data_IF_628104018881
#
_entry.id   IF_628104018881
#
_cell.length_a   1.000
_cell.length_b   1.000
_cell.length_c   1.000
_cell.angle_alpha   90.00
_cell.angle_beta   90.00
_cell.angle_gamma   90.00
#
_symmetry.space_group_name_H-M   'P 1'
#
loop_
_entity.id
_entity.type
_entity.pdbx_description
1 polymer ?
#
# COMPACT_ATOMS: atom_id res chain seq x y z
N UNK A 1 -20.95 16.62 20.30
CA UNK A 1 -20.83 15.47 20.58
C UNK A 1 -21.50 14.17 19.67
N UNK A 2 -20.42 12.82 19.33
CA UNK A 2 -20.76 12.08 19.10
C UNK A 2 -21.39 12.33 17.36
N UNK A 3 -20.51 12.40 16.73
CA UNK A 3 -20.43 12.13 15.15
C UNK A 3 -19.38 10.89 14.82
N UNK A 4 -20.10 9.63 15.22
CA UNK A 4 -19.78 8.25 14.41
C UNK A 4 -17.76 8.45 14.31
N UNK A 5 -17.32 8.36 15.76
CA UNK A 5 -15.78 7.05 15.38
C UNK A 5 -16.40 6.13 15.49
N UNK A 6 -15.55 5.43 13.90
CA UNK A 6 -14.58 4.26 13.38
C UNK A 6 -14.68 3.48 14.32
N UNK A 7 -15.30 2.69 15.08
CA UNK A 7 -15.71 1.45 15.51
C UNK A 7 -16.03 0.26 14.53
N UNK A 8 -14.76 -0.90 14.88
CA UNK A 8 -15.13 -2.00 14.43
C UNK A 8 -14.84 -2.48 13.35
N UNK A 9 -13.65 -2.22 12.21
CA UNK A 9 -13.52 -2.67 10.88
C UNK A 9 -12.21 -2.75 11.04
N UNK A 10 -11.21 -3.53 11.52
CA UNK A 10 -10.09 -4.23 11.44
C UNK A 10 -10.44 -5.32 12.00
N UNK A 11 -10.14 -6.47 11.24
CA UNK A 11 -9.90 -8.01 11.37
C UNK A 11 -11.13 -8.77 11.94
N UNK A 12 -11.94 -9.06 11.16
CA UNK A 12 -12.41 -10.46 11.14
C UNK A 12 -11.52 -11.41 10.51
N UNK A 13 -10.63 -12.23 11.46
CA UNK A 13 -9.94 -13.28 10.77
C UNK A 13 -11.04 -14.57 10.74
N UNK A 14 -11.27 -14.82 9.46
CA UNK A 14 -11.97 -16.44 9.16
C UNK A 14 -13.29 -16.38 10.17
N UNK A 15 -14.45 -16.21 9.46
CA UNK A 15 -15.44 -17.06 9.47
C UNK A 15 -16.55 -16.76 8.68
N UNK A 16 -16.03 -17.70 7.04
CA UNK A 16 -17.04 -17.57 6.29
C UNK A 16 -18.75 -18.18 6.70
N UNK A 17 -19.54 -17.59 6.74
CA UNK A 17 -21.25 -18.57 6.73
C UNK A 17 -21.30 -19.27 5.44
N UNK A 18 -21.07 -20.58 5.80
CA UNK A 18 -21.75 -21.63 4.55
C UNK A 18 -23.17 -21.42 4.75
N UNK A 19 -23.70 -20.60 4.20
CA UNK A 19 -25.30 -20.82 3.41
C UNK A 19 -25.03 -21.74 2.19
N UNK A 20 -25.61 -22.77 2.99
CA UNK A 20 -25.96 -24.45 2.12
C UNK A 20 -27.62 -24.39 1.88
N UNK A 21 -27.83 -24.12 0.81
CA UNK A 21 -29.39 -24.00 0.26
C UNK A 21 -30.86 -25.18 0.99
N UNK A 22 -31.65 -24.27 0.73
CA UNK A 22 -32.48 -25.14 0.28
C UNK A 22 -33.09 -24.82 -1.04
N UNK A 23 -33.97 -25.61 -1.90
CA UNK A 23 -34.61 -25.35 -3.18
C UNK A 23 -35.89 -25.00 -3.00
N UNK A 24 -36.92 -25.08 -3.86
CA UNK A 24 -36.61 -25.63 -5.42
C UNK A 24 -38.06 -24.77 -5.80
N UNK A 25 -38.15 -24.96 -7.41
CA UNK A 25 -39.03 -25.25 -8.34
C UNK A 25 -39.67 -23.58 -8.96
N UNK A 26 -39.87 -23.61 -10.46
CA UNK A 26 -40.26 -23.78 -11.41
C UNK A 26 -40.50 -23.02 -12.22
N UNK A 27 -40.14 -22.95 -13.66
CA UNK A 27 -40.87 -23.42 -14.59
C UNK A 27 -40.15 -23.76 -15.87
N UNK A 28 -40.57 -24.68 -16.95
CA UNK A 28 -39.89 -25.10 -17.78
C UNK A 28 -40.45 -24.37 -19.32
N UNK A 29 -39.51 -23.99 -20.08
CA UNK A 29 -39.80 -24.54 -21.77
C UNK A 29 -39.32 -23.74 -22.30
N UNK A 30 -38.40 -23.93 -23.52
CA UNK A 30 -38.62 -25.13 -24.40
C UNK A 30 -37.73 -25.14 -25.72
N UNK A 31 -37.04 -26.26 -26.30
CA UNK A 31 -36.88 -26.55 -27.30
C UNK A 31 -35.75 -25.65 -28.17
N UNK A 32 -34.25 -26.41 -28.49
CA UNK A 32 -34.24 -27.97 -28.90
C UNK A 32 -32.61 -27.78 -29.02
N UNK A 33 -32.01 -29.15 -29.01
CA UNK A 33 -31.81 -30.33 -29.74
C UNK A 33 -30.13 -30.27 -30.21
N UNK A 34 -29.51 -30.94 -29.75
CA UNK A 34 -28.65 -32.32 -30.28
C UNK A 34 -27.65 -32.68 -29.87
N UNK A 35 -28.35 -33.88 -28.93
CA UNK A 35 -27.68 -35.09 -28.07
C UNK A 35 -26.80 -36.13 -29.16
N UNK A 36 -26.04 -37.10 -28.31
CA UNK A 36 -24.84 -37.13 -27.64
C UNK A 36 -23.98 -38.17 -28.08
N UNK A 37 -22.94 -38.43 -27.59
CA UNK A 37 -22.17 -39.49 -26.85
C UNK A 37 -21.53 -39.50 -25.59
N UNK A 38 -22.18 -40.71 -24.90
CA UNK A 38 -21.72 -41.27 -23.45
C UNK A 38 -20.82 -40.21 -22.65
N UNK A 39 -21.36 -39.94 -21.27
CA UNK A 39 -21.84 -41.39 -20.31
C UNK A 39 -20.45 -42.03 -19.55
N UNK A 40 -20.07 -42.22 -18.27
CA UNK A 40 -20.69 -41.73 -17.32
C UNK A 40 -19.80 -42.49 -16.15
N UNK A 41 -20.62 -41.66 -14.84
CA UNK A 41 -20.36 -42.78 -13.34
C UNK A 41 -19.13 -41.71 -12.96
N UNK A 42 -19.84 -40.72 -11.79
CA UNK A 42 -20.25 -41.51 -10.49
C UNK A 42 -19.44 -41.16 -9.63
N UNK A 43 -18.71 -40.00 -8.30
CA UNK A 43 -19.95 -40.15 -7.43
C UNK A 43 -19.58 -40.70 -5.91
N UNK A 44 -19.41 -40.91 -5.36
CA UNK A 44 -18.93 -41.28 -4.10
C UNK A 44 -18.33 -41.19 -2.64
N UNK A 45 -18.47 -40.25 -1.63
CA UNK A 45 -18.97 -39.59 -0.96
C UNK A 45 -18.50 -39.21 0.36
N UNK A 46 -19.05 -38.38 1.00
CA UNK A 46 -19.00 -37.18 2.60
C UNK A 46 -18.91 -38.27 3.58
N UNK A 47 -17.87 -38.17 4.41
CA UNK A 47 -18.01 -38.34 5.45
C UNK A 47 -16.48 -37.15 6.54
N UNK A 48 -17.29 -36.52 7.17
CA UNK A 48 -16.35 -36.06 8.58
C UNK A 48 -16.35 -36.26 9.34
N UNK A 49 -15.73 -36.12 10.35
CA UNK A 49 -15.49 -35.94 11.83
C UNK A 49 -14.32 -35.31 12.12
N UNK A 50 -14.67 -34.01 13.30
CA UNK A 50 -13.72 -33.39 14.12
C UNK A 50 -12.40 -33.86 15.25
N UNK A 51 -11.92 -32.75 15.09
CA UNK A 51 -11.75 -32.11 16.53
C UNK A 51 -9.86 -32.70 17.69
N UNK A 52 -8.88 -32.27 17.47
CA UNK A 52 -7.57 -32.06 18.61
C UNK A 52 -7.68 -32.97 19.49
N UNK A 53 -6.34 -33.17 20.00
CA UNK A 53 -5.22 -32.13 19.67
C UNK A 53 -3.90 -33.04 19.73
N UNK A 54 -2.62 -31.91 19.82
CA UNK A 54 -1.11 -32.02 20.45
C UNK A 54 -0.01 -33.32 19.83
N UNK A 55 1.23 -32.50 19.97
CA UNK A 55 2.31 -33.52 19.75
C UNK A 55 2.51 -35.19 18.99
N UNK A 56 3.97 -34.69 18.81
CA UNK A 56 4.84 -35.68 17.88
C UNK A 56 5.07 -36.01 17.06
N UNK A 57 4.90 -36.40 15.88
CA UNK A 57 5.95 -37.13 15.31
C UNK A 57 6.38 -37.09 13.95
N UNK A 58 8.05 -36.62 14.05
CA UNK A 58 8.65 -35.90 12.50
C UNK A 58 8.86 -38.46 12.60
N UNK A 59 9.16 -38.26 11.31
CA UNK A 59 9.68 -39.49 10.47
C UNK A 59 8.34 -40.42 10.38
N UNK A 60 7.91 -40.63 9.03
CA UNK A 60 7.69 -41.50 8.17
C UNK A 60 7.06 -41.57 7.05
N UNK A 61 7.23 -40.70 5.82
CA UNK A 61 6.71 -41.61 4.21
C UNK A 61 7.65 -40.78 3.37
N UNK A 62 9.09 -40.91 3.16
CA UNK A 62 9.64 -41.28 2.19
C UNK A 62 9.56 -42.63 1.57
N UNK A 63 8.65 -42.68 0.26
CA UNK A 63 8.88 -43.77 -0.50
C UNK A 63 7.53 -43.84 -0.72
N UNK A 64 6.98 -43.52 -2.22
CA UNK A 64 6.75 -43.51 -3.14
C UNK A 64 6.71 -43.17 -4.06
N UNK A 65 7.52 -42.91 -5.51
CA UNK A 65 7.22 -42.21 -6.53
C UNK A 65 8.68 -41.84 -7.51
N UNK A 66 9.09 -43.85 -7.53
CA UNK A 66 10.11 -44.03 -8.26
C UNK A 66 9.62 -44.76 -9.35
N UNK A 67 8.81 -44.47 -10.26
CA UNK A 67 8.65 -45.64 -11.07
C UNK A 67 8.04 -44.43 -12.52
N UNK A 68 9.16 -43.54 -13.26
CA UNK A 68 8.73 -43.64 -14.93
C UNK A 68 10.28 -42.96 -14.93
N UNK A 69 11.14 -43.68 -15.50
CA UNK A 69 12.40 -43.19 -15.82
C UNK A 69 12.47 -42.39 -17.25
N UNK A 70 13.14 -40.90 -17.20
CA UNK A 70 14.01 -40.87 -18.22
C UNK A 70 14.99 -40.27 -17.62
N UNK A 71 16.14 -40.39 -18.30
CA UNK A 71 18.11 -40.49 -17.96
C UNK A 71 17.88 -39.11 -18.76
N UNK A 72 18.63 -38.53 -18.21
CA UNK A 72 19.51 -36.80 -18.43
C UNK A 72 20.88 -37.45 -17.17
N UNK A 73 22.12 -37.23 -17.87
CA UNK A 73 23.23 -37.49 -17.56
C UNK A 73 23.47 -36.14 -16.48
N UNK A 74 24.51 -36.33 -15.67
CA UNK A 74 25.10 -35.47 -15.02
C UNK A 74 25.69 -34.20 -15.53
N UNK A 75 25.60 -33.07 -14.81
CA UNK A 75 25.84 -31.46 -15.06
C UNK A 75 24.29 -30.59 -14.97
N UNK A 76 24.07 -30.42 -13.61
CA UNK A 76 23.25 -29.57 -13.29
C UNK A 76 23.90 -28.35 -12.56
N UNK A 77 24.09 -27.21 -12.82
CA UNK A 77 24.00 -25.93 -12.24
C UNK A 77 23.11 -25.03 -12.95
N UNK A 78 21.56 -25.36 -12.16
CA UNK A 78 20.33 -24.25 -12.69
C UNK A 78 20.49 -23.44 -11.97
N UNK A 79 21.41 -22.01 -12.39
CA UNK A 79 21.38 -20.86 -11.19
C UNK A 79 20.04 -20.14 -11.15
N UNK A 80 19.69 -20.44 -10.75
CA UNK A 80 18.11 -19.57 -9.86
C UNK A 80 18.89 -18.17 -9.53
N UNK A 81 18.73 -17.00 -10.08
CA UNK A 81 19.02 -15.77 -10.31
C UNK A 81 17.62 -15.18 -9.52
N UNK A 82 17.87 -15.34 -8.09
CA UNK A 82 16.74 -15.23 -7.37
C UNK A 82 17.31 -13.74 -6.45
N UNK A 83 16.87 -12.50 -7.21
CA UNK A 83 17.73 -11.30 -6.49
C UNK A 83 17.44 -11.22 -5.57
N UNK A 84 18.20 -11.44 -4.20
CA UNK A 84 18.05 -10.96 -2.76
C UNK A 84 18.80 -9.67 -2.75
N UNK A 85 17.81 -8.51 -2.64
CA UNK A 85 18.55 -7.63 -2.16
C UNK A 85 19.00 -7.27 -0.56
N UNK A 86 21.06 -7.91 -0.96
CA UNK A 86 21.51 -7.80 -0.30
C UNK A 86 22.04 -6.55 -0.27
N UNK A 87 21.30 -5.68 0.85
CA UNK A 87 21.27 -4.01 1.21
C UNK A 87 22.39 -4.59 2.32
N UNK A 88 24.02 -4.88 2.12
CA UNK A 88 25.02 -4.62 2.46
C UNK A 88 25.13 -2.91 2.51
N UNK A 89 24.82 -2.34 3.37
CA UNK A 89 25.56 -1.29 4.17
C UNK A 89 24.51 -0.41 5.45
N UNK A 90 24.27 -1.40 6.15
CA UNK A 90 23.60 -1.18 7.84
C UNK A 90 25.19 -0.62 8.24
N UNK A 91 25.03 0.60 8.85
CA UNK A 91 25.88 1.34 9.85
C UNK A 91 24.92 1.05 11.21
N UNK A 92 24.67 0.27 11.58
CA UNK A 92 23.75 -0.51 12.93
C UNK A 92 25.04 -0.08 14.23
N UNK A 93 25.28 0.92 14.52
CA UNK A 93 25.39 1.49 15.54
C UNK A 93 24.64 0.86 16.39
N UNK A 94 25.20 -0.05 17.46
CA UNK A 94 24.73 -0.67 18.08
C UNK A 94 23.16 -0.02 19.36
N UNK A 95 22.51 -0.80 19.03
CA UNK A 95 21.30 -0.88 19.95
C UNK A 95 21.23 -2.68 19.85
N UNK A 96 21.81 -3.56 20.97
CA UNK A 96 21.87 -5.05 21.46
C UNK A 96 20.73 -5.24 20.11
N UNK A 97 21.27 -6.58 19.99
CA UNK A 97 20.66 -7.31 19.14
C UNK A 97 18.73 -7.80 19.56
N UNK A 98 18.66 -8.05 20.93
CA UNK A 98 17.61 -8.55 21.89
C UNK A 98 16.14 -7.14 21.73
N UNK A 99 16.46 -5.77 21.22
CA UNK A 99 15.50 -4.88 21.25
C UNK A 99 14.81 -4.72 20.33
N UNK A 100 15.05 -4.58 19.36
CA UNK A 100 14.71 -4.33 17.76
C UNK A 100 14.40 -5.30 17.27
N UNK A 101 13.38 -5.28 16.12
CA UNK A 101 13.36 -6.38 14.65
C UNK A 101 12.96 -5.57 13.72
N UNK A 102 13.68 -6.06 12.75
CA UNK A 102 12.69 -6.17 11.47
C UNK A 102 11.58 -7.57 11.16
N UNK A 103 10.43 -7.08 11.71
CA UNK A 103 9.58 -7.99 11.33
C UNK A 103 9.48 -8.93 10.31
N UNK A 104 10.22 -9.88 10.03
CA UNK A 104 10.43 -10.33 8.53
C UNK A 104 9.52 -11.43 7.85
N UNK A 105 8.03 -11.45 8.89
CA UNK A 105 7.35 -12.65 9.02
C UNK A 105 6.19 -11.85 7.67
N UNK A 106 5.94 -10.39 8.08
CA UNK A 106 4.64 -9.31 7.80
C UNK A 106 5.42 -9.39 6.48
N UNK A 107 5.28 -9.70 5.21
CA UNK A 107 5.18 -9.36 3.83
C UNK A 107 4.12 -8.74 3.70
N UNK A 108 4.30 -7.06 3.50
CA UNK A 108 3.35 -6.32 3.02
C UNK A 108 3.56 -6.40 1.71
N UNK A 109 2.68 -6.99 0.43
CA UNK A 109 2.94 -6.25 -0.73
C UNK A 109 2.34 -5.19 -1.02
N UNK A 110 3.74 -4.38 -0.99
CA UNK A 110 3.08 -2.55 -1.21
C UNK A 110 4.08 -2.47 -2.53
N UNK A 111 4.06 -1.31 -3.25
CA UNK A 111 4.49 -1.31 -4.53
C UNK A 111 6.55 -1.53 -4.61
N UNK A 112 6.56 -0.84 -3.28
CA UNK A 112 8.06 -1.07 -3.33
C UNK A 112 8.58 -2.72 -3.45
N UNK A 113 7.78 -3.74 -2.88
CA UNK A 113 8.02 -4.84 -3.09
C UNK A 113 7.91 -5.47 -4.85
N UNK A 114 6.81 -4.62 -5.56
CA UNK A 114 6.74 -5.13 -6.95
C UNK A 114 7.59 -5.46 -7.98
N UNK A 115 8.10 -7.14 -7.85
CA UNK A 115 8.99 -7.97 -8.58
C UNK A 115 9.40 -6.75 -10.35
N UNK A 116 7.86 -6.62 -10.56
CA UNK A 116 8.59 -5.61 -12.26
C UNK A 116 9.04 -4.18 -11.98
N UNK A 117 8.64 -3.58 -10.92
CA UNK A 117 9.11 -2.40 -10.84
C UNK A 117 10.11 -1.66 -11.61
N UNK A 118 11.42 -2.40 -11.06
CA UNK A 118 12.56 -2.24 -12.02
C UNK A 118 12.79 -2.36 -13.19
N UNK A 119 11.96 -3.46 -13.48
CA UNK A 119 12.41 -4.08 -14.94
C UNK A 119 11.22 -2.74 -15.64
N UNK A 120 10.25 -2.63 -15.39
CA UNK A 120 9.24 -1.97 -16.29
C UNK A 120 9.43 -0.53 -16.20
N UNK A 121 10.12 0.32 -15.27
CA UNK A 121 10.99 1.40 -14.95
C UNK A 121 12.21 1.02 -14.64
N UNK A 122 13.13 0.94 -16.07
CA UNK A 122 14.75 1.02 -15.94
C UNK A 122 14.81 2.26 -15.56
N UNK A 123 15.47 2.93 -14.99
CA UNK A 123 16.03 4.26 -14.78
C UNK A 123 18.13 4.16 -15.55
N UNK A 124 18.76 4.84 -15.95
CA UNK A 124 19.80 4.28 -16.18
C UNK A 124 20.66 5.21 -15.22
N UNK A 125 20.09 5.82 -14.39
CA UNK A 125 21.27 6.88 -13.20
C UNK A 125 22.23 6.25 -13.05
N UNK A 126 23.22 6.69 -13.65
CA UNK A 126 24.95 6.66 -12.89
C UNK A 126 25.24 5.34 -14.02
N UNK A 127 24.45 4.99 -14.61
CA UNK A 127 25.31 4.21 -15.81
C UNK A 127 26.09 4.64 -17.05
N UNK A 128 26.09 6.35 -16.93
CA UNK A 128 27.43 6.73 -17.98
C UNK A 128 27.99 7.52 -17.82
N UNK A 129 28.87 7.27 -18.30
CA UNK A 129 30.15 8.06 -18.09
C UNK A 129 30.37 9.29 -19.03
N UNK A 130 29.73 9.91 -19.16
CA UNK A 130 29.53 11.00 -20.40
C UNK A 130 30.81 12.07 -20.38
N UNK A 131 30.94 12.66 -21.46
CA UNK A 131 31.62 14.15 -22.10
C UNK A 131 30.80 14.87 -23.09
N UNK A 132 30.54 16.04 -22.59
CA UNK A 132 28.85 16.41 -22.98
C UNK A 132 29.69 16.95 -24.49
N UNK A 133 29.39 16.83 -25.59
CA UNK A 133 29.93 16.97 -26.74
C UNK A 133 28.85 18.26 -27.49
N UNK A 134 27.59 18.34 -26.70
CA UNK A 134 26.60 19.81 -27.26
C UNK A 134 26.05 20.83 -25.90
N UNK A 135 26.24 22.04 -26.74
CA UNK A 135 25.63 22.67 -25.12
C UNK A 135 24.09 22.74 -25.12
N UNK A 136 23.67 23.40 -24.46
CA UNK A 136 22.38 23.79 -23.56
C UNK A 136 21.84 24.85 -24.22
N UNK A 137 22.13 25.12 -25.19
CA UNK A 137 22.11 26.23 -26.01
C UNK A 137 21.69 27.72 -25.25
N UNK A 138 20.54 28.35 -25.35
CA UNK A 138 20.09 29.62 -24.70
C UNK A 138 20.16 29.38 -23.26
N UNK A 139 20.34 28.12 -22.24
CA UNK A 139 20.39 28.09 -21.37
C UNK A 139 21.88 27.85 -20.65
N UNK A 140 22.24 27.92 -21.22
CA UNK A 140 24.05 28.04 -20.95
C UNK A 140 24.50 28.80 -20.56
N UNK A 141 23.46 30.22 -20.60
CA UNK A 141 23.51 31.69 -20.53
C UNK A 141 23.33 31.89 -19.19
N UNK A 142 22.38 30.81 -17.99
CA UNK A 142 22.50 30.92 -17.01
C UNK A 142 23.36 30.50 -16.30
N UNK A 143 23.77 30.87 -15.19
CA UNK A 143 24.29 30.52 -14.15
C UNK A 143 23.77 29.07 -13.35
N UNK A 144 24.68 28.30 -13.19
CA UNK A 144 24.79 27.35 -12.83
C UNK A 144 23.47 26.89 -11.62
N UNK A 145 24.03 27.66 -10.91
CA UNK A 145 23.00 27.94 -9.37
C UNK A 145 21.73 28.00 -9.56
N UNK A 146 21.35 28.80 -10.36
CA UNK A 146 19.73 29.66 -11.09
C UNK A 146 19.33 28.16 -11.85
N UNK A 147 19.60 27.57 -12.71
CA UNK A 147 19.70 26.01 -13.00
C UNK A 147 19.53 25.09 -12.31
N UNK A 148 20.17 24.84 -11.35
CA UNK A 148 19.52 24.49 -10.32
C UNK A 148 18.29 24.43 -9.48
N UNK A 149 17.85 25.95 -9.33
CA UNK A 149 17.13 26.41 -8.73
C UNK A 149 15.90 26.10 -9.48
N UNK A 150 15.82 26.32 -10.62
CA UNK A 150 14.66 26.23 -11.71
C UNK A 150 14.20 24.30 -11.83
N UNK A 151 15.74 23.93 -12.05
CA UNK A 151 15.11 22.19 -12.34
C UNK A 151 15.11 21.54 -11.06
N UNK A 152 15.02 21.59 -9.60
CA UNK A 152 14.81 21.20 -8.35
C UNK A 152 13.38 21.39 -8.30
N UNK A 153 12.99 22.87 -9.17
CA UNK A 153 11.37 22.78 -8.61
C UNK A 153 10.26 22.59 -9.69
N UNK A 154 10.83 21.87 -11.11
CA UNK A 154 10.52 20.91 -12.32
C UNK A 154 9.96 19.57 -10.94
N UNK A 155 8.95 19.35 -12.39
CA UNK A 155 7.37 17.78 -11.84
C UNK A 155 8.42 16.44 -12.16
N UNK A 156 8.74 15.28 -11.62
CA UNK A 156 9.70 14.58 -11.94
C UNK A 156 9.44 13.92 -13.24
N UNK A 157 8.55 14.32 -13.99
CA UNK A 157 8.41 13.61 -15.28
C UNK A 157 9.12 14.50 -15.97
N UNK A 158 8.92 16.04 -16.20
CA UNK A 158 9.47 17.25 -16.67
C UNK A 158 10.86 16.31 -16.83
N UNK A 159 11.79 16.98 -15.14
CA UNK A 159 12.81 16.85 -14.95
C UNK A 159 13.52 15.17 -15.63
N UNK A 160 12.91 14.10 -15.81
CA UNK A 160 13.14 13.29 -16.34
C UNK A 160 13.50 13.17 -17.55
N UNK A 161 12.20 13.95 -18.34
CA UNK A 161 12.39 13.92 -19.64
C UNK A 161 13.44 15.34 -19.71
N UNK A 162 13.61 16.23 -19.25
CA UNK A 162 15.00 17.06 -19.42
C UNK A 162 16.00 16.36 -19.43
N UNK A 163 16.35 15.38 -18.71
CA UNK A 163 17.35 14.85 -18.43
C UNK A 163 17.67 14.28 -19.44
N UNK A 164 16.56 13.68 -20.42
CA UNK A 164 16.86 12.53 -21.78
C UNK A 164 17.03 13.39 -23.01
N UNK A 165 16.98 14.66 -22.85
CA UNK A 165 17.24 15.44 -24.45
C UNK A 165 18.86 15.54 -24.55
N UNK A 166 20.12 15.75 -23.86
CA UNK A 166 21.04 15.72 -23.98
C UNK A 166 22.34 15.17 -23.24
N UNK A 167 23.35 14.70 -23.36
CA UNK A 167 24.31 14.21 -22.21
C UNK A 167 24.82 15.81 -21.00
N UNK A 168 24.46 16.88 -21.90
CA UNK A 168 24.95 18.28 -20.84
C UNK A 168 23.90 18.13 -19.83
N UNK A 169 22.28 18.05 -20.42
CA UNK A 169 20.95 17.73 -19.93
C UNK A 169 21.30 16.42 -18.52
N UNK A 170 21.43 15.60 -19.46
CA UNK A 170 22.15 14.83 -18.59
C UNK A 170 22.73 14.77 -17.01
N UNK A 171 24.07 15.42 -17.32
CA UNK A 171 25.27 15.55 -16.17
C UNK A 171 24.60 16.58 -15.81
N UNK A 172 23.70 17.66 -16.09
CA UNK A 172 23.33 18.77 -15.23
C UNK A 172 21.93 18.73 -14.58
N UNK A 173 21.16 17.49 -14.70
CA UNK A 173 20.59 16.84 -13.66
C UNK A 173 20.65 15.88 -12.41
N UNK A 174 21.70 15.12 -12.95
CA UNK A 174 22.83 14.46 -12.25
C UNK A 174 23.92 14.92 -11.34
N UNK A 175 23.86 16.36 -11.64
CA UNK A 175 24.70 17.56 -10.87
C UNK A 175 23.59 18.12 -9.87
N UNK A 176 22.46 17.87 -9.79
CA UNK A 176 21.95 18.32 -9.04
C UNK A 176 21.38 17.59 -7.54
N UNK A 177 21.76 18.34 -6.25
CA UNK A 177 22.21 17.26 -5.48
C UNK A 177 20.60 16.65 -4.56
N UNK A 178 19.60 17.52 -4.90
CA UNK A 178 18.25 16.70 -4.24
C UNK A 178 17.95 15.78 -5.20
N UNK A 179 18.55 15.55 -6.38
CA UNK A 179 17.62 14.56 -7.29
C UNK A 179 19.26 13.56 -7.41
N UNK A 180 20.03 13.54 -6.97
CA UNK A 180 21.60 12.66 -6.59
C UNK A 180 21.08 12.14 -4.93
N UNK A 181 21.24 12.44 -3.98
CA UNK A 181 19.95 12.06 -2.84
C UNK A 181 18.99 11.37 -3.42
N UNK A 182 17.88 11.70 -4.07
CA UNK A 182 16.74 10.55 -4.37
C UNK A 182 17.29 9.45 -5.34
N UNK A 183 18.11 9.86 -6.14
CA UNK A 183 18.69 8.45 -6.83
C UNK A 183 19.62 7.25 -6.21
N UNK A 184 20.28 7.64 -5.62
CA UNK A 184 20.77 6.77 -4.58
C UNK A 184 20.67 6.79 -2.94
N UNK A 185 19.53 6.99 -2.69
CA UNK A 185 18.65 6.82 -1.34
C UNK A 185 17.09 5.84 -1.70
N UNK A 186 16.44 6.74 -2.30
CA UNK A 186 15.16 6.72 -2.80
C UNK A 186 14.61 6.08 -4.02
N UNK A 187 15.52 5.20 -5.08
CA UNK A 187 15.17 4.86 -6.43
C UNK A 187 13.73 4.34 -6.26
N UNK A 188 13.61 3.38 -5.28
CA UNK A 188 12.16 2.53 -5.76
C UNK A 188 10.86 3.65 -5.48
N UNK A 189 11.41 4.84 -5.22
CA UNK A 189 9.87 5.81 -4.65
C UNK A 189 9.97 6.63 -5.94
N UNK A 190 11.51 6.81 -6.68
CA UNK A 190 11.58 7.61 -7.74
C UNK A 190 10.69 6.48 -9.01
N UNK A 191 11.16 5.63 -8.90
CA UNK A 191 10.63 4.51 -9.87
C UNK A 191 9.05 4.26 -9.59
N UNK A 192 8.42 3.90 -8.51
CA UNK A 192 7.00 4.34 -7.99
C UNK A 192 6.52 5.23 -8.77
N UNK A 193 6.58 6.22 -8.36
CA UNK A 193 6.25 7.66 -8.73
C UNK A 193 5.92 7.77 -10.61
N UNK A 194 6.99 7.26 -11.23
CA UNK A 194 7.06 7.53 -12.45
C UNK A 194 6.15 6.09 -12.92
N UNK A 195 6.18 4.92 -12.58
CA UNK A 195 5.24 4.23 -13.14
C UNK A 195 3.76 4.23 -12.57
N UNK A 196 3.37 4.81 -11.40
CA UNK A 196 1.89 5.22 -11.37
C UNK A 196 1.87 6.29 -11.86
N UNK A 197 2.66 7.27 -12.76
CA UNK A 197 2.33 8.51 -13.38
C UNK A 197 2.09 9.62 -12.18
N UNK A 198 2.38 9.35 -11.41
CA UNK A 198 2.11 10.38 -10.58
C UNK A 198 3.59 11.52 -10.65
N UNK A 199 4.32 11.01 -11.21
CA UNK A 199 5.54 11.94 -11.28
C UNK A 199 5.13 13.71 -11.91
N UNK A 200 4.19 14.11 -12.96
CA UNK A 200 3.31 15.33 -13.16
C UNK A 200 3.26 16.32 -11.83
N UNK A 201 3.00 15.59 -10.61
CA UNK A 201 2.10 15.79 -9.25
C UNK A 201 3.34 16.62 -8.60
N UNK A 202 4.35 15.82 -8.83
CA UNK A 202 5.30 15.73 -7.45
C UNK A 202 6.80 16.33 -8.40
N UNK A 203 7.32 17.47 -7.81
CA UNK A 203 8.40 18.15 -7.70
C UNK A 203 9.47 17.56 -7.14
N UNK A 204 10.77 17.89 -8.15
CA UNK A 204 12.15 16.98 -6.82
C UNK A 204 12.34 17.49 -5.74
N UNK A 205 12.11 18.93 -5.56
CA UNK A 205 12.02 19.48 -4.32
C UNK A 205 11.27 18.49 -3.32
N UNK A 206 9.67 18.67 -3.45
CA UNK A 206 8.94 17.63 -2.79
C UNK A 206 9.52 16.68 -2.43
N UNK A 207 9.90 15.75 -3.41
CA UNK A 207 10.32 14.51 -2.97
C UNK A 207 11.56 14.07 -2.24
N UNK A 208 12.56 15.42 -2.63
CA UNK A 208 13.47 15.19 -1.62
C UNK A 208 13.56 15.55 0.31
N UNK A 209 12.27 16.47 0.02
CA UNK A 209 12.23 17.45 2.02
C UNK A 209 11.21 16.12 2.08
N UNK A 210 10.56 15.67 1.90
CA UNK A 210 9.37 13.79 1.70
C UNK A 210 10.76 13.13 2.41
N UNK A 211 11.66 12.83 1.51
CA UNK A 211 13.08 11.70 2.27
C UNK A 211 13.45 12.37 2.89
N UNK A 212 13.70 14.01 3.39
CA UNK A 212 14.20 14.47 4.40
C UNK A 212 13.49 14.28 5.98
N UNK A 213 12.32 14.32 5.77
CA UNK A 213 11.02 14.43 6.81
C UNK A 213 10.78 13.31 7.33
N UNK A 214 11.17 13.12 9.11
CA UNK A 214 11.28 11.63 9.95
C UNK A 214 9.38 11.49 9.71
N UNK A 215 8.89 12.50 9.98
CA UNK A 215 7.51 12.63 10.27
C UNK A 215 6.27 12.46 9.57
N UNK A 216 4.94 11.82 10.24
CA UNK A 216 3.72 11.31 9.41
C UNK A 216 3.19 13.09 9.57
N UNK A 217 2.95 13.51 7.88
CA UNK A 217 2.07 14.28 7.91
C UNK A 217 0.57 14.60 8.84
N UNK A 218 0.01 13.56 9.27
CA UNK A 218 -1.20 13.89 9.91
C UNK A 218 -0.98 13.58 11.72
N UNK A 219 -0.28 12.30 11.89
CA UNK A 219 -0.49 12.02 13.48
C UNK A 219 1.42 13.11 14.25
N UNK A 220 2.06 13.27 13.39
CA UNK A 220 3.68 13.73 13.17
C UNK A 220 4.71 12.28 14.35
N UNK A 221 4.30 10.95 14.60
CA UNK A 221 4.94 10.21 14.67
C UNK A 221 5.98 9.80 13.97
N UNK A 222 6.99 8.99 13.41
CA UNK A 222 7.80 8.74 12.38
C UNK A 222 6.82 7.77 11.67
N UNK A 223 7.18 8.19 10.09
CA UNK A 223 6.80 8.07 9.30
C UNK A 223 7.29 7.05 7.69
N UNK A 224 7.49 5.51 8.30
CA UNK A 224 8.40 5.36 6.85
C UNK A 224 7.72 4.50 5.53
N UNK A 225 6.22 5.33 5.68
CA UNK A 225 5.62 5.43 4.33
C UNK A 225 5.99 6.37 3.77
N UNK A 226 5.78 6.60 2.68
CA UNK A 226 5.35 7.58 1.43
C UNK A 226 3.70 7.32 0.74
N UNK A 227 2.96 8.08 1.11
CA UNK A 227 1.96 8.21 -0.10
C UNK A 227 2.37 8.72 -1.68
N UNK A 228 2.53 7.84 -3.00
CA UNK A 228 3.47 8.33 -3.84
C UNK A 228 2.50 9.12 -4.98
N UNK A 229 0.95 9.15 -4.30
CA UNK A 229 0.02 9.87 -5.01
C UNK A 229 -0.11 11.43 -4.70
N UNK A 230 0.25 11.63 -3.68
CA UNK A 230 0.54 13.47 -3.44
C UNK A 230 1.92 13.17 -2.63
N UNK A 231 2.88 12.51 -2.55
CA UNK A 231 4.30 12.90 -2.05
C UNK A 231 4.55 12.93 -0.41
N UNK A 232 2.98 12.72 0.30
CA UNK A 232 3.31 12.57 1.83
C UNK A 232 3.67 11.07 2.78
N UNK A 233 4.59 12.09 3.68
CA UNK A 233 4.87 10.81 4.46
C UNK A 233 3.66 10.34 5.35
N UNK A 234 3.80 9.10 5.68
CA UNK A 234 2.68 8.46 6.44
C UNK A 234 2.96 7.32 7.35
N UNK A 235 2.65 7.11 8.37
CA UNK A 235 3.18 6.40 9.23
C UNK A 235 2.24 4.72 9.25
N UNK A 236 2.43 3.93 9.40
CA UNK A 236 1.19 2.82 9.08
C UNK A 236 0.09 2.77 9.73
N UNK A 237 -0.28 3.23 10.93
CA UNK A 237 -1.49 3.35 11.48
C UNK A 237 -2.44 4.30 10.91
N UNK A 238 -1.58 5.45 10.28
CA UNK A 238 -2.51 6.67 9.65
C UNK A 238 -2.67 6.00 8.08
N UNK A 239 -1.71 5.48 7.13
CA UNK A 239 -2.14 4.79 6.39
C UNK A 239 -3.54 3.61 6.22
N UNK A 240 -3.59 2.73 7.46
CA UNK A 240 -4.98 2.21 7.19
C UNK A 240 -6.03 2.84 7.84
N UNK A 241 -5.86 3.82 8.72
CA UNK A 241 -7.12 4.56 9.55
C UNK A 241 -7.91 5.57 8.86
N UNK A 242 -6.68 6.26 8.20
CA UNK A 242 -7.10 7.82 7.25
C UNK A 242 -7.72 7.83 6.12
N UNK A 243 -8.83 8.45 6.09
CA UNK A 243 -9.14 8.68 4.82
C UNK A 243 -8.06 9.44 3.53
N UNK A 244 -7.80 10.18 3.62
CA UNK A 244 -6.62 10.77 3.42
C UNK A 244 -5.89 10.25 2.62
N UNK A 245 -5.56 8.48 3.23
CA UNK A 245 -4.39 7.62 2.22
C UNK A 245 -5.32 7.12 1.84
N UNK A 246 -6.70 6.73 1.83
CA UNK A 246 -7.44 6.10 0.56
C UNK A 246 -7.80 6.52 -1.07
N UNK A 247 -7.00 6.24 -1.79
CA UNK A 247 -7.63 6.52 -2.94
C UNK A 247 -8.48 6.21 -3.68
N UNK A 248 -9.26 7.44 -4.40
CA UNK A 248 -10.79 6.94 -4.65
C UNK A 248 -10.73 6.05 -6.20
N UNK A 249 -11.74 5.05 -6.55
CA UNK A 249 -12.03 5.13 -8.19
C UNK A 249 -12.65 5.99 -8.55
N UNK A 250 -12.46 5.93 -9.94
CA UNK A 250 -13.51 6.97 -10.80
C UNK A 250 -15.06 6.85 -10.33
N UNK A 251 -15.21 5.35 -10.49
CA UNK A 251 -16.50 5.28 -9.63
C UNK A 251 -17.33 6.23 -8.29
N UNK A 252 -16.39 5.84 -7.89
CA UNK A 252 -16.55 6.72 -6.02
C UNK A 252 -16.68 8.02 -6.55
N UNK A 253 -15.75 8.71 -7.36
CA UNK A 253 -15.59 10.22 -7.73
C UNK A 253 -16.76 11.08 -8.54
N UNK A 254 -17.56 10.41 -9.54
CA UNK A 254 -19.03 10.59 -10.47
C UNK A 254 -19.84 10.41 -9.39
N UNK A 255 -20.49 8.81 -8.51
CA UNK A 255 -21.12 8.67 -7.90
C UNK A 255 -21.36 9.51 -6.40
N UNK A 256 -20.77 9.32 -5.44
CA UNK A 256 -20.22 9.62 -4.27
C UNK A 256 -19.96 11.48 -4.45
N UNK A 257 -19.52 11.58 -5.31
CA UNK A 257 -19.29 13.24 -4.78
C UNK A 257 -19.61 13.80 -6.04
N UNK A 258 -20.42 13.61 -7.20
CA UNK A 258 -21.11 14.28 -7.65
C UNK A 258 -20.00 15.24 -9.31
N UNK A 259 -19.05 14.88 -9.00
CA UNK A 259 -17.99 15.38 -9.90
C UNK A 259 -18.04 15.21 -11.60
N UNK A 260 -17.73 15.96 -12.58
CA UNK A 260 -18.09 15.88 -13.72
C UNK A 260 -16.83 15.29 -14.26
N UNK A 261 -16.50 15.02 -15.49
CA UNK A 261 -14.93 14.35 -16.38
C UNK A 261 -13.92 15.79 -16.26
N UNK A 262 -14.78 16.70 -16.33
CA UNK A 262 -14.12 18.15 -16.48
C UNK A 262 -13.52 18.65 -15.72
N UNK A 263 -14.15 18.14 -13.74
CA UNK A 263 -13.47 18.58 -12.90
C UNK A 263 -12.63 17.65 -12.16
N UNK A 264 -12.58 16.79 -12.86
CA UNK A 264 -11.81 15.47 -12.20
C UNK A 264 -10.33 15.36 -12.96
N UNK A 265 -10.38 15.60 -14.60
CA UNK A 265 -9.07 16.29 -15.09
C UNK A 265 -7.94 16.94 -14.67
N UNK A 266 -8.19 17.97 -13.82
CA UNK A 266 -6.98 18.57 -13.29
C UNK A 266 -6.40 17.73 -11.72
N UNK A 267 -7.34 16.85 -11.67
CA UNK A 267 -7.21 16.58 -10.20
C UNK A 267 -5.73 15.14 -9.86
N UNK A 268 -5.35 15.23 -8.78
CA UNK A 268 -4.08 14.36 -9.06
C UNK A 268 -4.74 13.31 -8.59
N UNK A 269 -4.06 12.51 -9.73
CA UNK A 269 -4.14 10.90 -9.87
C UNK A 269 -3.26 10.17 -9.97
N UNK A 270 -3.25 8.64 -9.66
CA UNK A 270 -2.46 7.45 -10.10
C UNK A 270 -2.70 6.44 -10.96
N UNK A 271 -2.17 5.14 -12.06
CA UNK A 271 -2.52 4.71 -12.06
C UNK A 271 -2.33 3.03 -11.62
N UNK A 272 -2.46 2.62 -11.38
CA UNK A 272 -2.13 1.30 -10.43
C UNK A 272 -1.49 0.62 -11.31
N UNK A 273 -0.39 -0.29 -10.63
CA UNK A 273 0.26 -1.44 -11.87
C UNK A 273 -0.54 -2.57 -11.63
N UNK A 274 -0.78 -3.78 -12.41
CA UNK A 274 -1.39 -4.75 -12.19
C UNK A 274 -0.47 -5.95 -11.04
N UNK A 275 -0.87 -6.72 -9.56
CA UNK A 275 0.06 -7.00 -9.33
C UNK A 275 -0.65 -7.40 -7.69
N UNK A 276 -0.04 -8.64 -7.31
CA UNK A 276 -0.26 -8.58 -5.62
C UNK A 276 -0.20 -7.71 -4.71
N UNK A 277 -1.04 -7.41 -4.15
CA UNK A 277 -0.66 -5.72 -3.39
C UNK A 277 -1.62 -6.55 -1.70
N UNK A 278 -1.31 -5.65 -0.35
CA UNK A 278 -1.53 -5.99 0.71
C UNK A 278 -0.97 -6.64 1.48
N UNK A 279 -1.88 -8.28 1.77
CA UNK A 279 -1.26 -8.97 2.83
C UNK A 279 -1.56 -10.19 1.77
N UNK A 280 -0.98 -9.97 0.39
CA UNK A 280 -1.34 -11.22 -0.36
C UNK A 280 -2.13 -11.55 -0.97
N UNK A 281 -3.72 -11.38 -0.60
CA UNK A 281 -5.18 -11.86 -0.40
C UNK A 281 -5.82 -10.98 -1.73
N UNK A 282 -5.20 -9.86 -2.42
CA UNK A 282 -5.91 -9.11 -3.48
C UNK A 282 -4.86 -8.76 -4.23
N UNK A 283 -5.47 -9.36 -5.62
CA UNK A 283 -5.11 -8.57 -7.05
C UNK A 283 -5.42 -8.17 -7.60
N UNK A 284 -4.45 -7.27 -8.65
CA UNK A 284 -5.39 -5.93 -8.97
C UNK A 284 -4.93 -6.33 -10.59
N UNK A 285 -5.82 -7.11 -11.27
CA UNK A 285 -5.75 -7.25 -12.86
C UNK A 285 -5.48 -6.63 -13.77
N UNK A 286 -5.80 -5.19 -13.77
CA UNK A 286 -4.98 -4.08 -14.77
C UNK A 286 -4.79 -2.72 -14.11
N UNK A 287 -4.41 -2.18 -14.91
CA UNK A 287 -4.32 -0.87 -14.39
C UNK A 287 -6.04 0.05 -14.19
N UNK A 288 -5.90 0.69 -13.11
CA UNK A 288 -7.13 1.51 -12.90
C UNK A 288 -6.41 3.04 -11.91
N UNK A 289 -7.15 4.12 -12.82
CA UNK A 289 -7.37 5.07 -12.61
C UNK A 289 -7.91 5.36 -10.82
N UNK A 290 -6.96 5.93 -10.22
CA UNK A 290 -7.08 6.34 -9.11
C UNK A 290 -6.61 7.82 -8.13
N UNK A 291 -8.00 8.89 -7.61
CA UNK A 291 -7.40 10.05 -7.61
C UNK A 291 -7.30 10.71 -6.04
N UNK A 292 -6.49 11.64 -5.73
CA UNK A 292 -6.51 12.09 -4.47
C UNK A 292 -7.95 12.40 -3.43
N UNK A 293 -8.27 11.67 -2.58
CA UNK A 293 -9.19 12.20 -1.28
C UNK A 293 -9.74 13.49 -1.18
N UNK A 294 -8.52 14.27 -0.84
CA UNK A 294 -8.54 15.50 -0.34
C UNK A 294 -8.44 16.30 -1.75
N UNK A 295 -8.15 16.48 -2.97
CA UNK A 295 -8.70 17.24 -4.24
C UNK A 295 -9.68 16.59 -4.56
N UNK A 296 -10.45 15.79 -4.49
CA UNK A 296 -11.62 15.54 -4.74
C UNK A 296 -12.65 15.83 -4.13
N UNK A 297 -12.86 16.15 -2.65
CA UNK A 297 -13.10 16.57 -1.63
C UNK A 297 -13.51 18.10 -1.99
N UNK A 298 -12.18 18.86 -1.64
CA UNK A 298 -12.24 20.36 -1.91
C UNK A 298 -12.94 20.92 -3.49
N UNK A 299 -12.82 19.86 -4.36
CA UNK A 299 -13.39 19.96 -5.49
C UNK A 299 -15.08 19.77 -5.81
N UNK A 300 -15.17 18.61 -4.87
CA UNK A 300 -16.93 18.64 -4.55
C UNK A 300 -17.20 19.66 -3.95
N UNK A 301 -16.66 19.95 -2.63
CA UNK A 301 -17.15 20.95 -1.66
C UNK A 301 -17.51 22.63 -2.57
N UNK A 302 -16.65 22.33 -4.11
CA UNK A 302 -16.91 23.79 -4.32
C UNK A 302 -17.75 23.56 -5.20
N UNK A 303 -18.01 22.74 -5.69
CA UNK A 303 -19.07 22.25 -6.54
C UNK A 303 -20.82 22.27 -5.60
N UNK A 304 -20.59 22.05 -4.65
CA UNK A 304 -22.22 21.62 -3.99
C UNK A 304 -22.06 23.01 -2.51
N UNK A 305 -20.81 23.79 -2.60
CA UNK A 305 -21.11 25.20 -2.30
C UNK A 305 -20.78 25.06 -0.53
N UNK A 306 -20.72 23.57 -0.11
CA UNK A 306 -20.20 23.48 1.47
C UNK A 306 -19.93 22.05 1.54
N UNK A 307 -18.93 22.17 2.88
CA UNK A 307 -18.54 20.80 3.29
C UNK A 307 -20.33 19.72 3.81
N UNK A 308 -21.28 20.37 5.00
CA UNK A 308 -22.66 19.70 5.07
C UNK A 308 -23.27 19.66 3.47
N UNK A 309 -23.28 20.45 2.67
CA UNK A 309 -24.15 20.25 1.51
C UNK A 309 -23.55 18.85 0.79
N UNK A 310 -22.30 19.07 0.26
CA UNK A 310 -21.25 17.51 -0.29
C UNK A 310 -21.36 16.11 0.58
N UNK A 311 -21.46 16.31 2.05
CA UNK A 311 -21.93 15.47 2.78
C UNK A 311 -23.43 14.68 2.72
N UNK A 312 -24.30 15.64 2.93
CA UNK A 312 -25.67 15.15 2.39
C UNK A 312 -25.87 14.84 1.31
N UNK A 313 -25.49 15.20 0.05
CA UNK A 313 -25.31 14.46 -1.07
C UNK A 313 -24.55 13.02 -0.62
N UNK A 314 -23.24 12.73 -0.59
CA UNK A 314 -22.58 11.85 -0.32
C UNK A 314 -23.99 10.76 0.35
N UNK A 315 -24.74 11.16 1.40
CA UNK A 315 -25.27 10.46 2.05
C UNK A 315 -26.48 9.51 1.50
N UNK A 316 -27.38 10.90 0.75
CA UNK A 316 -28.31 10.19 -0.46
C UNK A 316 -27.52 9.25 -1.23
N UNK A 317 -27.00 9.74 -1.62
CA UNK A 317 -25.68 8.19 -2.88
C UNK A 317 -26.20 7.09 -2.14
N UNK A 318 -25.56 6.87 -0.91
CA UNK A 318 -24.89 5.71 -0.23
C UNK A 318 -26.57 4.82 -0.15
N UNK A 319 -27.67 5.91 0.91
CA UNK A 319 -28.62 5.74 1.04
C UNK A 319 -29.30 4.80 -0.22
N UNK A 320 -29.48 5.84 -1.01
CA UNK A 320 -30.10 5.17 -2.45
C UNK A 320 -29.86 4.11 -2.84
N UNK A 321 -28.48 3.47 -3.11
CA UNK A 321 -27.60 2.69 -3.31
C UNK A 321 -28.18 1.27 -2.48
N UNK A 322 -28.32 1.31 -1.40
CA UNK A 322 -28.40 0.42 -0.24
C UNK A 322 -29.61 -0.06 -0.17
N UNK A 323 -30.52 0.89 -0.60
CA UNK A 323 -32.03 0.12 -0.72
C UNK A 323 -32.33 -0.20 -2.32
N UNK A 324 -31.74 -0.06 -3.53
CA UNK A 324 -31.81 -0.65 -4.50
C UNK A 324 -31.16 -2.31 -4.08
N UNK A 325 -30.22 -1.68 -3.50
CA UNK A 325 -29.65 -3.25 -3.20
C UNK A 325 -31.00 -4.28 -2.39
N UNK A 326 -31.26 -4.04 -1.18
CA UNK A 326 -32.22 -4.27 -0.38
C UNK A 326 -33.17 -4.94 -1.28
N UNK A 327 -33.64 -3.91 -2.24
CA UNK A 327 -35.10 -4.38 -3.27
C UNK A 327 -34.61 -5.51 -3.82
N UNK A 328 -33.83 -5.30 -5.00
CA UNK A 328 -32.82 -6.46 -5.66
C UNK A 328 -32.33 -7.78 -4.51
N UNK A 329 -31.66 -7.68 -3.51
CA UNK A 329 -31.79 -9.08 -2.95
C UNK A 329 -32.77 -9.63 -1.87
N UNK A 330 -33.54 -8.89 -1.45
CA UNK A 330 -34.39 -9.78 -0.52
C UNK A 330 -36.32 -9.27 -1.02
N UNK A 331 -36.33 -8.63 -2.05
CA UNK A 331 -37.71 -7.89 -2.45
C UNK A 331 -37.86 -6.73 -2.19
N UNK A 332 -37.29 -6.39 -0.34
CA UNK A 332 -38.06 -5.59 0.18
C UNK A 332 -37.81 -3.76 0.12
N UNK A 333 -38.47 -2.92 -0.11
CA UNK A 333 -38.29 -1.37 -0.25
C UNK A 333 -38.55 -0.94 1.29
N UNK A 334 -37.41 -0.51 1.65
CA UNK A 334 -36.90 0.21 2.91
C UNK A 334 -36.81 1.49 2.49
N UNK A 335 -37.36 1.93 3.86
CA UNK A 335 -37.21 3.58 3.93
C UNK A 335 -35.81 4.49 4.35
N UNK A 336 -35.85 5.59 3.71
CA UNK A 336 -34.54 6.26 4.03
C UNK A 336 -33.78 6.36 5.36
N UNK A 337 -35.11 6.38 6.37
CA UNK A 337 -35.07 6.49 7.71
C UNK A 337 -33.84 5.26 8.62
N UNK A 338 -34.89 4.05 7.92
CA UNK A 338 -34.42 2.41 8.57
C UNK A 338 -32.80 2.21 7.79
N UNK A 339 -32.94 2.66 7.00
CA UNK A 339 -31.32 2.58 6.31
C UNK A 339 -30.01 3.49 6.71
N UNK A 340 -30.45 4.50 6.96
CA UNK A 340 -29.24 5.21 8.11
C UNK A 340 -29.17 4.93 9.32
N UNK A 341 -30.23 3.86 9.96
CA UNK A 341 -29.54 2.99 10.84
C UNK A 341 -29.74 1.73 11.39
N UNK A 342 -29.69 1.49 9.92
CA UNK A 342 -29.08 0.12 9.51
C UNK A 342 -27.30 -0.09 8.94
N UNK A 343 -26.82 1.32 8.67
CA UNK A 343 -25.85 1.16 8.01
C UNK A 343 -24.96 0.61 8.72
N UNK A 344 -23.85 -0.85 7.93
CA UNK A 344 -22.71 -0.92 7.90
C UNK A 344 -22.54 -0.50 6.61
N UNK A 345 -21.01 0.13 6.17
CA UNK A 345 -21.09 0.67 5.06
C UNK A 345 -20.77 -0.20 3.77
N UNK A 346 -21.43 -0.05 3.00
CA UNK A 346 -21.54 -0.91 2.00
C UNK A 346 -20.62 -0.63 0.71
N UNK A 347 -19.15 -0.95 1.37
CA UNK A 347 -17.93 -0.69 0.64
C UNK A 347 -17.59 -1.93 0.90
N UNK A 348 -16.73 -3.00 0.10
CA UNK A 348 -16.08 -4.27 0.25
C UNK A 348 -14.82 -3.61 1.04
N UNK A 349 -14.60 -3.94 2.43
CA UNK A 349 -13.70 -3.63 2.98
C UNK A 349 -12.42 -4.27 2.62
N UNK A 350 -11.93 -5.48 2.45
CA UNK A 350 -10.74 -6.30 1.51
C UNK A 350 -10.48 -5.06 0.49
N UNK A 351 -11.47 -5.12 -0.85
CA UNK A 351 -11.08 -4.04 -1.78
C UNK A 351 -10.70 -3.14 -1.47
N UNK A 352 -11.11 -2.37 -0.75
CA UNK A 352 -11.14 -0.81 -0.14
C UNK A 352 -9.59 -0.64 1.20
N UNK A 353 -8.78 -2.00 1.68
CA UNK A 353 -7.64 -2.31 2.58
C UNK A 353 -6.68 -2.01 1.18
N UNK A 354 -7.04 -2.67 -0.08
CA UNK A 354 -5.85 -2.59 -0.99
C UNK A 354 -5.54 -1.97 -1.57
N UNK A 355 -6.74 -1.07 -1.54
CA UNK A 355 -6.30 0.65 -2.80
C UNK A 355 -5.60 1.13 -1.78
N UNK A 356 -5.31 0.90 -0.54
CA UNK A 356 -4.15 1.86 0.24
C UNK A 356 -2.99 1.53 -0.20
N UNK A 357 -2.43 0.24 -0.48
CA UNK A 357 -1.03 -0.07 -0.65
C UNK A 357 -0.05 0.19 -1.89
N UNK A 358 -1.80 0.25 -2.90
CA UNK A 358 -1.21 0.46 -4.27
C UNK A 358 -0.12 1.88 -4.48
N UNK A 359 -0.57 2.40 -4.04
CA UNK A 359 -0.10 3.76 -4.09
C UNK A 359 1.18 4.38 -2.96
N UNK A 360 1.35 3.30 -2.01
CA UNK A 360 2.35 3.18 -1.05
C UNK A 360 3.68 2.87 -1.31
N UNK A 361 5.09 3.49 -0.83
CA UNK A 361 6.64 2.99 -0.86
C UNK A 361 6.84 2.74 0.51
N UNK A 362 7.41 1.82 1.31
CA UNK A 362 8.21 2.33 2.25
C UNK A 362 9.55 2.75 1.93
N UNK A 363 10.45 4.04 2.46
CA UNK A 363 11.41 4.90 2.15
C UNK A 363 12.03 5.56 3.27
N UNK A 364 13.05 5.16 3.55
CA UNK A 364 14.55 6.01 4.52
C UNK A 364 13.95 7.43 4.53
N UNK A 365 14.40 7.62 5.91
CA UNK A 365 14.76 8.98 6.13
C UNK A 365 16.53 9.64 5.77
N UNK A 366 16.37 10.17 5.55
CA UNK A 366 17.96 11.08 4.97
C UNK A 366 18.15 11.87 5.99
N UNK A 367 19.22 11.17 7.03
CA UNK A 367 19.23 11.90 8.11
C UNK A 367 20.91 12.96 7.65
N UNK A 368 21.88 12.11 7.42
CA UNK A 368 23.03 13.11 6.49
C UNK A 368 23.19 12.70 5.46
N UNK A 369 22.59 13.46 4.40
CA UNK A 369 23.18 13.70 3.01
C UNK A 369 24.44 13.59 2.37
N UNK A 370 25.64 14.43 3.07
CA UNK A 370 26.85 13.77 2.86
C UNK A 370 27.44 12.72 3.35
N UNK A 371 27.28 12.12 4.11
CA UNK A 371 27.85 10.58 4.55
C UNK A 371 26.61 9.52 4.17
N UNK A 372 25.64 10.04 3.69
CA UNK A 372 24.68 8.92 2.97
C UNK A 372 24.21 8.17 3.98
N UNK A 373 24.04 8.52 5.45
CA UNK A 373 23.26 8.25 6.46
C UNK A 373 21.35 7.97 5.93
N UNK A 374 20.97 6.63 6.38
CA UNK A 374 19.92 6.94 6.22
C UNK A 374 19.11 5.61 7.49
N UNK A 375 18.29 6.15 7.90
CA UNK A 375 17.53 5.32 8.51
C UNK A 375 15.70 4.98 8.19
N UNK A 376 15.54 3.85 8.13
CA UNK A 376 14.60 3.46 8.02
C UNK A 376 13.46 2.69 8.73
N UNK A 377 13.50 3.37 10.19
CA UNK A 377 13.08 2.93 11.51
C UNK A 377 13.10 1.20 11.53
N UNK A 378 12.81 1.24 13.12
CA UNK A 378 12.42 -0.12 13.80
C UNK A 378 11.14 -0.31 14.09
N UNK A 379 10.39 -1.39 14.57
CA UNK A 379 9.82 -2.22 15.59
C UNK A 379 10.56 -2.36 16.82
N UNK A 380 9.43 -2.28 18.02
CA UNK A 380 9.48 -2.63 18.89
C UNK A 380 9.14 -4.45 19.67
N UNK A 381 10.15 -5.14 19.82
CA UNK A 381 9.76 -6.14 19.69
C UNK A 381 8.53 -6.86 20.93
N UNK A 382 8.55 -5.70 21.93
CA UNK A 382 7.47 -5.92 22.99
C UNK A 382 6.48 -5.73 22.69
N UNK A 383 5.94 -4.60 21.47
CA UNK A 383 4.76 -4.55 20.62
C UNK A 383 4.09 -5.43 19.83
N UNK A 384 4.63 -6.60 19.73
CA UNK A 384 4.47 -7.61 18.51
C UNK A 384 2.89 -8.02 18.65
N UNK A 385 2.32 -8.27 20.17
CA UNK A 385 1.02 -8.84 20.38
C UNK A 385 0.54 -7.62 20.51
N UNK A 386 0.24 -6.52 20.20
CA UNK A 386 -0.98 -5.47 20.37
C UNK A 386 -1.26 -4.99 18.85
N UNK A 387 -2.54 -5.36 18.53
CA UNK A 387 -2.67 -5.50 17.30
C UNK A 387 -3.61 -4.01 17.03
N UNK A 388 -4.09 -3.60 17.95
CA UNK A 388 -5.56 -2.77 18.79
C UNK A 388 -4.85 -1.62 18.91
N UNK A 389 -3.54 -1.56 19.81
CA UNK A 389 -3.40 -0.33 20.56
C UNK A 389 -2.33 0.66 19.97
N UNK A 390 -3.18 1.85 19.69
CA UNK A 390 -2.85 2.79 19.35
C UNK A 390 -0.96 3.09 19.32
N UNK A 391 -0.74 3.39 20.83
CA UNK A 391 0.64 3.49 21.10
C UNK A 391 1.88 2.85 21.19
N UNK A 392 1.11 1.70 21.52
CA UNK A 392 1.90 0.14 21.52
C UNK A 392 1.96 -0.61 19.93
N UNK A 393 1.04 0.05 18.91
CA UNK A 393 1.10 -1.08 17.45
C UNK A 393 1.68 -1.50 17.59
N UNK A 394 1.96 -3.09 16.55
CA UNK A 394 2.97 -3.72 16.55
C UNK A 394 3.46 -3.16 15.00
N UNK A 395 3.15 -2.18 14.54
CA UNK A 395 3.70 -2.13 13.15
C UNK A 395 3.88 -0.98 12.84
N UNK A 396 3.96 -0.57 14.07
CA UNK A 396 4.63 1.13 14.47
C UNK A 396 6.08 1.28 14.39
N UNK A 397 6.91 2.14 13.62
CA UNK A 397 8.25 2.22 13.29
C UNK A 397 8.43 3.65 14.11
N UNK A 398 9.74 3.01 14.58
CA UNK A 398 10.36 4.32 15.77
C UNK A 398 11.84 4.49 14.63
N UNK A 399 12.05 5.98 14.93
CA UNK A 399 13.34 6.67 14.60
C UNK A 399 14.67 6.32 16.11
N UNK A 400 15.51 6.24 16.01
CA UNK A 400 16.40 5.51 17.58
C UNK A 400 16.09 6.31 18.05
N UNK A 401 15.95 7.97 18.16
CA UNK A 401 15.35 8.89 19.10
C UNK A 401 14.24 8.59 19.41
N UNK A 402 13.11 8.00 18.67
CA UNK A 402 11.64 7.99 18.78
C UNK A 402 11.55 6.80 19.91
N UNK A 403 12.55 5.64 20.18
CA UNK A 403 12.63 4.64 20.61
C UNK A 403 12.74 4.68 21.78
N UNK A 404 13.88 5.23 21.81
CA UNK A 404 14.08 5.75 23.26
C UNK A 404 13.13 6.57 24.13
N UNK A 405 12.38 7.29 23.35
CA UNK A 405 11.07 7.87 24.51
C UNK A 405 10.20 6.59 24.65
N UNK A 406 9.72 5.68 23.11
CA UNK A 406 9.05 4.44 23.41
C UNK A 406 9.27 3.73 24.61
N UNK A 407 10.61 3.72 25.41
CA UNK A 407 11.27 2.58 26.02
C UNK A 407 10.98 3.84 27.62
N UNK A 408 11.14 4.89 27.64
CA UNK A 408 10.57 5.57 28.71
C UNK A 408 9.33 6.02 29.38
N UNK A 409 8.53 5.74 28.08
CA UNK A 409 7.09 5.56 28.37
C UNK A 409 6.47 4.19 28.82
N UNK A 410 7.17 3.23 28.33
CA UNK A 410 7.08 1.91 28.42
C UNK A 410 7.32 0.85 29.25
N UNK A 411 8.80 1.15 29.44
CA UNK A 411 9.82 0.77 30.24
C UNK A 411 10.68 0.15 29.24
N UNK A 412 11.81 -0.95 30.36
CA UNK A 412 12.66 -1.52 28.92
C UNK A 412 12.13 -2.68 28.61
N UNK A 413 13.04 -3.62 27.84
CA UNK A 413 12.28 -4.49 26.72
C UNK A 413 13.22 -6.18 27.72
N UNK A 414 12.76 -6.84 28.49
CA UNK A 414 13.29 -7.84 28.72
C UNK A 414 12.36 -9.20 28.54
N UNK A 415 13.01 -10.19 27.98
CA UNK A 415 12.26 -11.49 27.71
C UNK A 415 11.15 -11.43 26.20
N UNK A 416 11.60 -10.10 25.56
CA UNK A 416 10.86 -9.99 24.86
C UNK A 416 8.90 -9.17 25.19
N UNK A 417 9.29 -8.30 26.49
CA UNK A 417 7.90 -7.84 26.78
C UNK A 417 8.39 -6.35 27.76
N UNK A 418 7.37 -5.65 27.72
CA UNK A 418 7.80 -4.26 28.50
C UNK A 418 7.98 -4.18 29.86
N UNK A 419 9.11 -4.04 30.99
CA UNK A 419 9.03 -4.07 32.57
C UNK A 419 8.58 -3.27 33.35
N UNK A 420 8.10 -1.82 32.36
CA UNK A 420 7.30 -0.98 33.25
C UNK A 420 5.73 -1.18 33.67
N UNK A 421 5.42 -2.58 33.23
CA UNK A 421 4.01 -2.70 33.14
C UNK A 421 3.77 -2.81 34.77
N UNK A 422 4.00 -1.73 35.39
CA UNK A 422 2.71 -1.81 36.46
C UNK A 422 1.68 -2.20 36.37
N UNK A 423 1.10 -3.44 37.45
CA UNK A 423 -0.31 -3.84 37.25
C UNK A 423 -1.26 -2.94 37.35
N UNK A 424 -1.40 -2.25 36.16
CA UNK A 424 -2.83 -1.18 35.87
C UNK A 424 -3.94 -2.34 36.44
N UNK A 425 -4.07 -1.88 37.19
CA UNK A 425 -5.87 -1.97 38.07
C UNK A 425 -7.08 -2.16 37.11
N UNK A 426 -7.08 -2.84 36.31
CA UNK A 426 -8.08 -2.50 35.31
C UNK A 426 -9.16 -4.03 35.33
N UNK A 427 -9.62 -4.06 36.30
CA UNK A 427 -11.03 -5.16 36.70
C UNK A 427 -11.50 -5.77 35.48
N UNK A 428 -11.92 -7.07 35.26
CA UNK A 428 -12.81 -7.07 34.49
C UNK A 428 -14.07 -7.50 36.13
N UNK A 429 -14.30 -6.60 35.83
CA UNK A 429 -15.95 -6.29 36.51
C UNK A 429 -17.37 -6.87 35.08
N UNK A 430 -17.60 -8.05 35.70
CA UNK A 430 -18.85 -8.21 34.21
C UNK A 430 -19.75 -7.60 33.67
#
# INVERSE_FOLDING_TARGET
MIGWLYSDLLMVEDRVPRLWGSGFQGFMGHCGSHDPSHDSALALDYFGTWNFPASDTWHLAAGIFAKTGYQLGPGSIMTSHGFVYRNKHIAAVAMEEYTVTHYPDVIEYMLSDHPLLATNCPLDNGRHTLSPTHSLSRLSRLPRELLHMILTQLDLCTLTNFRMVNQNAMALVDSLPAYVAITTHGLTALRAILALETGRFITCQSLYDALRNPSCTTCHRFAGYLYLLTCRRTCYLCLITKLAYYPLTADHVYSLFGLSEKQIEPLPCMKTLPGEYATGKSYIPGRMVLYDPDAVERTSVALHGSLEAMQKFKDEVVSSRYRDLMRQALGIDVSLTTIRMIRAPCLDLNVMHTMRFVGVARVPVLVDVKEGVVEWGVHCVACKEWKMEERRHWRQLFTREGFEEHLREFGEIKEGRHVGEGRGEGGLSF
#
